data_IF_135729718910
#
_entry.id   IF_135729718910
#
_cell.length_a   1.000
_cell.length_b   1.000
_cell.length_c   1.000
_cell.angle_alpha   90.00
_cell.angle_beta   90.00
_cell.angle_gamma   90.00
#
_symmetry.space_group_name_H-M   'P 1'
#
loop_
_entity.id
_entity.type
_entity.pdbx_description
1 polymer ?
#
# COMPACT_ATOMS: atom_id res chain seq x y z
N UNK A 1 -6.18 -14.69 21.06
CA UNK A 1 -6.76 -13.79 20.18
C UNK A 1 -6.17 -13.70 18.89
N UNK A 2 -7.03 -14.16 17.71
CA UNK A 2 -6.75 -14.22 16.26
C UNK A 2 -6.83 -12.72 15.44
N UNK A 3 -5.56 -12.24 14.84
CA UNK A 3 -6.23 -11.41 13.92
C UNK A 3 -5.99 -11.53 12.57
N UNK A 4 -7.22 -11.62 11.89
CA UNK A 4 -7.22 -12.02 10.36
C UNK A 4 -7.00 -10.86 9.42
N UNK A 5 -5.77 -10.64 8.75
CA UNK A 5 -5.22 -9.48 7.60
C UNK A 5 -5.96 -10.00 6.70
N UNK A 6 -6.93 -8.67 6.33
CA UNK A 6 -6.63 -9.18 4.49
C UNK A 6 -6.48 -7.55 3.58
N UNK A 7 -5.15 -8.04 3.22
CA UNK A 7 -5.05 -7.20 2.70
C UNK A 7 -4.70 -7.08 0.62
N UNK A 8 -5.01 -5.95 -0.13
CA UNK A 8 -4.88 -6.03 -1.66
C UNK A 8 -4.64 -4.58 -1.69
N UNK A 9 -4.20 -3.69 -3.06
CA UNK A 9 -4.12 -2.82 -4.13
C UNK A 9 -5.56 -3.85 -5.03
N UNK A 10 -6.32 -3.12 -5.09
CA UNK A 10 -7.07 -3.00 -5.74
C UNK A 10 -8.99 -4.02 -5.51
N UNK A 11 -9.16 -3.80 -4.02
CA UNK A 11 -9.94 -3.91 -3.85
C UNK A 11 -10.67 -2.30 -3.53
N UNK A 12 -11.84 -2.31 -4.01
CA UNK A 12 -12.70 -1.32 -3.46
C UNK A 12 -13.04 0.03 -4.39
N UNK A 13 -13.05 -0.05 -5.66
CA UNK A 13 -13.60 1.59 -6.06
C UNK A 13 -14.81 1.69 -5.14
N UNK A 14 -14.30 3.16 -4.56
CA UNK A 14 -14.43 3.97 -3.27
C UNK A 14 -16.19 4.51 -3.90
N UNK A 15 -17.27 3.66 -4.17
CA UNK A 15 -18.56 4.30 -4.22
C UNK A 15 -19.63 3.37 -2.96
N UNK A 16 -20.04 4.59 -2.10
CA UNK A 16 -21.06 4.32 -1.29
C UNK A 16 -20.85 3.70 0.53
N UNK A 17 -20.87 4.40 0.98
CA UNK A 17 -21.09 3.63 2.35
C UNK A 17 -22.15 2.98 2.78
N UNK A 18 -22.92 2.43 1.51
CA UNK A 18 -24.44 1.54 1.67
C UNK A 18 -24.30 0.85 0.76
N UNK A 19 -22.90 0.11 -0.31
CA UNK A 19 -23.39 -0.95 -0.99
C UNK A 19 -21.98 -2.03 -0.95
N UNK A 20 -22.69 -2.93 -0.70
CA UNK A 20 -21.64 -4.23 -1.11
C UNK A 20 -20.40 -3.86 -0.85
N UNK A 21 -19.06 -4.57 -0.86
CA UNK A 21 -17.79 -4.46 -1.74
C UNK A 21 -17.98 -5.33 -2.64
N UNK A 22 -18.04 -5.01 -4.09
CA UNK A 22 -17.98 -5.79 -5.38
C UNK A 22 -16.83 -5.89 -5.90
N UNK A 23 -16.15 -6.68 -5.54
CA UNK A 23 -15.02 -7.12 -6.03
C UNK A 23 -14.98 -7.02 -7.66
N UNK A 24 -13.68 -7.02 -8.61
CA UNK A 24 -13.67 -7.11 -9.88
C UNK A 24 -12.82 -8.12 -10.57
N UNK A 25 -12.54 -8.50 -9.49
CA UNK A 25 -11.26 -10.11 -9.82
C UNK A 25 -11.36 -11.03 -8.45
N UNK A 26 -10.80 -11.99 -8.95
CA UNK A 26 -10.72 -13.59 -8.12
C UNK A 26 -10.22 -13.16 -6.79
N UNK A 27 -8.75 -12.84 -6.75
CA UNK A 27 -7.98 -11.76 -5.42
C UNK A 27 -9.16 -11.60 -4.58
N UNK A 28 -9.70 -10.10 -4.95
CA UNK A 28 -10.53 -9.66 -4.36
C UNK A 28 -11.61 -10.10 -3.69
N UNK A 29 -12.63 -11.17 -4.52
CA UNK A 29 -13.55 -12.05 -4.24
C UNK A 29 -13.04 -12.62 -3.46
N UNK A 30 -12.08 -13.52 -3.06
CA UNK A 30 -10.98 -14.53 -1.88
C UNK A 30 -11.00 -13.48 -0.55
N UNK A 31 -10.89 -12.70 -0.75
CA UNK A 31 -10.78 -12.11 0.47
C UNK A 31 -12.03 -11.48 1.12
N UNK A 32 -12.92 -10.41 0.52
CA UNK A 32 -13.95 -10.58 0.65
C UNK A 32 -14.73 -11.93 1.27
N UNK A 33 -14.83 -13.24 0.71
CA UNK A 33 -14.89 -14.48 1.50
C UNK A 33 -14.26 -14.58 3.02
N UNK A 34 -12.82 -14.23 3.18
CA UNK A 34 -12.15 -14.60 4.03
C UNK A 34 -12.74 -13.47 5.04
N UNK A 35 -13.02 -11.94 4.65
CA UNK A 35 -14.01 -10.91 5.65
C UNK A 35 -15.17 -11.57 6.37
N UNK A 36 -15.86 -11.81 5.30
CA UNK A 36 -17.07 -12.65 5.86
C UNK A 36 -17.02 -13.79 7.04
N UNK A 37 -15.76 -14.47 6.50
CA UNK A 37 -15.73 -15.58 7.31
C UNK A 37 -15.30 -15.09 9.01
N UNK A 38 -14.40 -14.73 9.01
CA UNK A 38 -13.64 -13.72 10.13
C UNK A 38 -14.79 -12.75 10.54
N UNK A 39 -16.17 -12.33 10.21
CA UNK A 39 -16.98 -11.30 10.75
C UNK A 39 -17.85 -12.49 11.51
N UNK A 40 -18.32 -13.93 10.85
CA UNK A 40 -19.38 -14.80 11.25
C UNK A 40 -18.51 -15.32 12.55
N UNK A 41 -17.31 -15.84 12.30
CA UNK A 41 -16.78 -16.76 13.36
C UNK A 41 -16.68 -15.42 14.80
N UNK A 42 -16.64 -14.19 14.87
CA UNK A 42 -16.19 -13.40 15.57
C UNK A 42 -17.90 -13.29 16.10
N UNK A 43 -18.57 -13.03 15.13
CA UNK A 43 -20.33 -13.22 15.87
C UNK A 43 -20.57 -14.14 16.72
N UNK A 44 -20.27 -15.48 16.14
CA UNK A 44 -20.77 -16.33 16.73
C UNK A 44 -19.74 -16.78 18.53
N UNK A 45 -18.85 -15.52 18.27
CA UNK A 45 -17.82 -15.76 19.51
C UNK A 45 -16.66 -16.40 19.64
N UNK A 46 -16.49 -17.54 18.23
CA UNK A 46 -15.27 -18.43 18.45
C UNK A 46 -13.84 -17.36 18.36
N UNK A 47 -14.19 -16.33 17.55
CA UNK A 47 -12.46 -15.50 17.84
C UNK A 47 -13.26 -14.31 17.93
N UNK A 48 -11.93 -13.21 18.54
CA UNK A 48 -12.15 -11.84 18.65
C UNK A 48 -11.64 -11.51 17.16
N UNK A 49 -12.17 -11.73 16.09
CA UNK A 49 -11.90 -11.39 14.86
C UNK A 49 -11.83 -9.61 14.40
N UNK A 50 -11.10 -8.78 13.67
CA UNK A 50 -10.77 -7.89 13.05
C UNK A 50 -10.41 -8.11 11.53
N UNK A 51 -10.92 -7.71 10.84
CA UNK A 51 -10.82 -7.23 9.62
C UNK A 51 -10.26 -5.71 9.30
N UNK A 52 -8.67 -5.75 8.59
CA UNK A 52 -7.97 -4.77 8.18
C UNK A 52 -7.85 -4.78 6.64
N UNK A 53 -8.58 -3.45 5.90
CA UNK A 53 -7.63 -3.26 4.00
C UNK A 53 -6.79 -2.76 4.31
N UNK A 54 -5.67 -3.42 3.92
CA UNK A 54 -4.20 -2.62 3.71
C UNK A 54 -4.37 -2.01 2.45
N UNK A 55 -3.70 -0.99 2.28
CA UNK A 55 -3.84 -0.28 1.08
C UNK A 55 -2.38 -0.49 0.14
N UNK A 56 -1.78 -0.53 -1.03
CA UNK A 56 -0.42 -0.84 -1.59
C UNK A 56 0.52 -0.62 -0.66
N UNK A 57 1.43 -1.19 -0.12
CA UNK A 57 2.62 -0.53 1.00
C UNK A 57 3.76 -0.85 -0.04
N UNK A 58 4.27 0.60 0.68
CA UNK A 58 5.62 1.46 -0.45
C UNK A 58 6.25 2.20 0.47
N UNK A 59 8.09 1.95 0.62
CA UNK A 59 8.76 1.29 -0.28
C UNK A 59 8.74 -0.05 0.54
N UNK A 60 8.49 -0.95 0.16
CA UNK A 60 8.75 -2.31 0.74
C UNK A 60 10.18 -3.09 0.51
N UNK A 61 11.03 -3.23 1.10
CA UNK A 61 12.07 -4.14 1.19
C UNK A 61 12.30 -5.15 0.48
N UNK A 62 12.89 -6.09 0.22
CA UNK A 62 13.33 -7.16 -0.83
C UNK A 62 13.63 -6.99 -2.33
N UNK A 63 13.37 -8.18 -2.95
CA UNK A 63 13.34 -8.07 -4.37
C UNK A 63 12.06 -7.58 -5.12
N UNK A 64 11.96 -7.39 -6.57
CA UNK A 64 10.59 -7.60 -7.20
C UNK A 64 10.12 -8.88 -7.05
N UNK A 65 8.80 -9.15 -7.30
CA UNK A 65 7.66 -10.01 -7.60
C UNK A 65 6.61 -9.63 -8.93
N UNK A 66 6.06 -11.13 -9.13
CA UNK A 66 5.18 -11.03 -9.99
C UNK A 66 3.59 -9.97 -9.99
N UNK A 67 3.31 -9.61 -8.50
CA UNK A 67 2.47 -8.76 -7.90
C UNK A 67 2.60 -7.33 -9.74
N UNK A 68 1.55 -6.95 -9.76
CA UNK A 68 1.05 -5.80 -10.61
C UNK A 68 1.53 -4.74 -9.70
N UNK A 69 1.29 -5.03 -8.24
CA UNK A 69 2.29 -3.20 -7.38
C UNK A 69 3.41 -3.44 -7.22
N UNK A 70 4.35 -4.16 -7.70
CA UNK A 70 5.71 -4.60 -7.12
C UNK A 70 6.54 -3.14 -7.83
N UNK A 71 6.56 -3.23 -8.98
CA UNK A 71 6.66 -1.79 -9.65
C UNK A 71 6.45 -0.38 -8.57
N UNK A 72 5.54 -0.25 -7.89
CA UNK A 72 5.44 1.06 -6.98
C UNK A 72 6.38 0.96 -5.83
N UNK A 73 7.05 -0.40 -5.28
CA UNK A 73 8.32 -0.16 -4.52
C UNK A 73 9.60 -0.30 -5.37
N UNK A 74 9.74 -0.81 -6.11
CA UNK A 74 10.83 -1.54 -7.31
C UNK A 74 11.48 0.21 -7.72
N UNK A 75 10.37 0.98 -8.33
CA UNK A 75 10.90 2.65 -8.99
C UNK A 75 11.62 2.89 -7.57
N UNK A 76 11.72 3.01 -6.92
CA UNK A 76 12.27 3.84 -5.68
C UNK A 76 13.89 2.65 -5.01
N UNK A 77 13.54 1.79 -4.56
CA UNK A 77 14.19 0.63 -4.00
C UNK A 77 15.46 0.40 -5.17
N UNK A 78 15.23 0.19 -6.23
CA UNK A 78 16.14 -0.12 -7.19
C UNK A 78 17.09 0.74 -7.52
N UNK A 79 16.37 1.93 -8.21
CA UNK A 79 17.48 3.58 -7.90
C UNK A 79 18.25 3.82 -7.20
N UNK A 80 17.63 3.26 -6.07
CA UNK A 80 18.47 3.72 -4.67
C UNK A 80 19.95 2.90 -4.57
N UNK A 81 19.27 1.77 -5.18
CA UNK A 81 20.44 0.69 -5.19
C UNK A 81 21.26 0.61 -6.47
N UNK A 82 21.35 1.86 -6.99
CA UNK A 82 22.17 2.01 -8.37
C UNK A 82 21.97 1.12 -9.30
N UNK A 83 20.39 0.28 -9.48
CA UNK A 83 19.77 -0.25 -10.16
C UNK A 83 18.41 0.27 -11.28
N UNK A 84 18.58 -0.05 -12.50
CA UNK A 84 17.08 0.84 -13.15
C UNK A 84 16.20 0.01 -13.09
N UNK A 85 14.97 0.66 -12.67
CA UNK A 85 13.92 0.67 -12.52
C UNK A 85 12.78 0.48 -13.96
N UNK A 86 11.92 -0.40 -14.38
CA UNK A 86 11.04 -0.53 -14.83
C UNK A 86 9.64 0.37 -14.77
N UNK A 87 8.93 1.37 -15.07
CA UNK A 87 7.70 1.86 -14.35
C UNK A 87 6.44 1.24 -15.39
N UNK A 88 5.80 0.75 -15.69
CA UNK A 88 5.19 0.24 -16.65
C UNK A 88 3.80 1.32 -16.46
N UNK A 89 3.71 2.24 -16.44
CA UNK A 89 2.22 3.17 -16.29
C UNK A 89 3.20 4.50 -16.27
N UNK A 90 1.79 5.58 -17.04
CA UNK A 90 1.99 7.02 -17.02
C UNK A 90 2.50 7.70 -15.50
N UNK A 91 3.19 9.04 -15.81
CA UNK A 91 3.51 9.49 -14.22
C UNK A 91 2.18 10.14 -13.96
N UNK A 92 1.10 10.38 -14.51
CA UNK A 92 -0.51 11.06 -14.00
C UNK A 92 -0.90 10.06 -13.00
N UNK A 93 -0.52 8.64 -13.31
CA UNK A 93 -1.17 7.37 -12.50
C UNK A 93 -1.40 8.04 -10.93
N UNK A 94 -2.39 7.92 -10.71
CA UNK A 94 -3.03 8.13 -9.22
C UNK A 94 -2.90 6.51 -8.67
N UNK A 95 -2.56 6.54 -7.21
CA UNK A 95 -2.07 5.29 -6.52
C UNK A 95 -2.83 5.85 -4.89
N UNK A 96 -3.09 5.13 -4.24
CA UNK A 96 -3.16 4.60 -2.51
C UNK A 96 -2.09 4.33 -2.60
N UNK A 97 -1.31 4.56 -1.38
CA UNK A 97 -0.38 4.07 -0.67
C UNK A 97 -0.01 3.98 1.03
N UNK A 98 0.90 3.16 1.08
CA UNK A 98 0.84 3.50 2.56
C UNK A 98 2.55 2.58 3.26
N UNK A 99 2.95 3.61 4.20
CA UNK A 99 3.84 2.91 4.81
C UNK A 99 4.22 1.78 5.04
N UNK A 100 5.13 0.88 5.08
CA UNK A 100 5.48 -0.41 6.27
C UNK A 100 4.84 0.04 7.84
N UNK A 101 5.58 1.28 8.20
CA UNK A 101 5.20 1.52 9.33
C UNK A 101 3.93 1.93 9.68
N UNK A 102 3.48 3.04 8.83
CA UNK A 102 1.76 2.69 8.61
C UNK A 102 0.80 1.84 8.77
N UNK A 103 1.66 0.84 8.17
CA UNK A 103 0.52 -0.22 8.01
C UNK A 103 0.56 -0.99 9.25
N UNK A 104 1.60 -1.37 9.80
CA UNK A 104 2.36 -2.10 10.87
C UNK A 104 1.15 -1.51 11.95
N UNK A 105 1.43 -0.11 12.57
CA UNK A 105 0.77 0.62 13.01
C UNK A 105 -0.87 0.26 13.48
N UNK A 106 -1.52 0.24 11.82
CA UNK A 106 -3.09 -0.19 11.72
C UNK A 106 -3.25 -1.09 12.11
N UNK A 107 -2.31 -2.46 11.78
CA UNK A 107 -2.21 -3.51 12.05
C UNK A 107 -2.71 -3.54 13.86
N UNK A 108 -1.31 -3.27 15.15
CA UNK A 108 -1.33 -3.34 15.76
C UNK A 108 -2.48 -2.39 16.78
N UNK A 109 -3.03 -1.82 16.11
CA UNK A 109 -4.23 -0.83 16.92
C UNK A 109 -5.17 -1.56 16.22
N UNK A 110 -5.87 -2.20 15.51
CA UNK A 110 -6.59 -2.93 15.23
C UNK A 110 -6.77 -4.42 16.10
N UNK A 111 -5.53 -4.97 16.61
CA UNK A 111 -5.81 -6.04 17.35
C UNK A 111 -6.36 -5.03 19.02
N UNK A 112 -5.52 -4.03 19.39
CA UNK A 112 -5.54 -3.45 20.47
C UNK A 112 -7.13 -2.90 20.94
N UNK A 113 -7.88 -2.47 19.50
CA UNK A 113 -9.24 -1.36 19.81
C UNK A 113 -9.97 -2.80 20.38
N UNK A 114 -10.83 -1.88 21.74
CA UNK A 114 -11.81 -2.75 22.04
C UNK A 114 -13.11 -2.81 21.28
N UNK A 115 -13.72 -3.85 21.38
CA UNK A 115 -15.13 -3.95 20.63
C UNK A 115 -16.13 -2.80 20.65
N UNK A 116 -16.30 -1.89 21.85
CA UNK A 116 -16.63 -0.64 21.61
C UNK A 116 -16.03 0.50 20.47
N UNK A 117 -14.45 0.62 20.74
CA UNK A 117 -13.94 1.98 19.48
C UNK A 117 -14.16 0.73 18.38
N UNK A 118 -14.37 -0.63 18.00
CA UNK A 118 -14.46 -1.14 16.36
C UNK A 118 -15.84 -1.03 16.01
N UNK A 119 -16.37 -0.77 16.82
CA UNK A 119 -18.29 -0.77 16.18
C UNK A 119 -18.50 -2.06 15.79
N UNK A 120 -18.96 -1.83 14.32
CA UNK A 120 -19.22 -3.13 13.76
C UNK A 120 -18.22 -4.23 13.21
N UNK A 121 -18.70 -5.16 13.26
CA UNK A 121 -17.31 -6.33 12.36
C UNK A 121 -17.06 -6.61 10.87
N UNK A 122 -17.48 -5.28 10.39
CA UNK A 122 -17.11 -5.04 8.88
C UNK A 122 -15.46 -4.57 8.88
N UNK A 123 -15.31 -5.12 7.83
CA UNK A 123 -13.15 -4.50 7.33
C UNK A 123 -13.48 -2.93 7.39
N UNK A 124 -12.36 -2.41 8.15
CA UNK A 124 -12.19 -0.92 8.03
C UNK A 124 -10.96 -0.87 7.11
N UNK A 125 -10.87 0.60 5.96
CA UNK A 125 -9.74 0.57 5.74
C UNK A 125 -8.63 1.40 6.09
N UNK A 126 -7.30 1.05 5.68
CA UNK A 126 -6.59 1.53 6.78
C UNK A 126 -6.49 3.38 5.55
N UNK A 127 -6.10 4.08 6.54
CA UNK A 127 -5.98 5.04 6.09
C UNK A 127 -4.60 5.66 4.74
N UNK A 128 -4.97 5.88 3.34
CA UNK A 128 -3.59 5.85 2.31
C UNK A 128 -3.01 7.57 1.85
N UNK A 129 -2.10 7.52 1.75
CA UNK A 129 -1.49 8.50 1.15
C UNK A 129 -1.86 8.48 -0.37
N UNK A 130 -3.02 9.36 -0.88
CA UNK A 130 -3.13 9.75 -2.14
C UNK A 130 -1.71 10.27 -3.35
N UNK A 131 -0.81 9.90 -3.88
CA UNK A 131 -0.38 10.57 -4.55
C UNK A 131 -0.37 10.30 -6.10
N UNK A 132 0.51 10.87 -6.93
CA UNK A 132 0.98 9.89 -8.35
C UNK A 132 2.09 9.53 -8.67
N UNK A 133 2.25 8.29 -9.52
CA UNK A 133 3.64 7.65 -10.01
C UNK A 133 4.79 8.76 -9.88
N UNK A 134 4.51 9.89 -11.03
CA UNK A 134 5.46 10.91 -11.11
C UNK A 134 5.66 11.57 -9.38
N UNK A 135 5.18 11.85 -9.01
CA UNK A 135 5.30 12.26 -7.80
C UNK A 135 6.01 11.70 -6.84
N UNK A 136 5.57 10.12 -6.74
CA UNK A 136 6.78 9.36 -6.53
C UNK A 136 8.69 9.26 -7.32
N UNK A 137 8.57 9.34 -8.03
CA UNK A 137 9.90 9.60 -8.63
C UNK A 137 10.45 11.29 -8.40
N UNK A 138 9.90 12.27 -8.67
CA UNK A 138 9.99 13.99 -7.92
C UNK A 138 10.39 13.51 -6.53
N UNK A 139 9.83 12.97 -5.82
CA UNK A 139 9.95 12.69 -4.52
C UNK A 139 11.79 11.93 -4.23
N UNK A 140 11.59 10.87 -5.23
CA UNK A 140 12.67 10.12 -5.09
C UNK A 140 14.12 11.04 -5.82
N UNK A 141 14.25 11.84 -6.65
CA UNK A 141 14.62 12.80 -7.14
C UNK A 141 15.02 13.94 -6.02
N UNK A 142 14.26 14.64 -5.21
CA UNK A 142 14.63 15.26 -3.70
C UNK A 142 15.10 14.69 -3.52
N UNK A 143 15.25 13.44 -2.65
CA UNK A 143 15.73 12.54 -1.67
C UNK A 143 17.33 11.87 -2.14
N UNK A 144 17.72 11.42 -3.26
CA UNK A 144 18.65 11.07 -3.87
C UNK A 144 19.47 11.67 -5.30
N UNK A 145 18.77 12.97 -6.11
CA UNK A 145 18.99 13.61 -6.90
C UNK A 145 18.96 12.77 -8.40
N UNK A 146 18.99 13.58 -9.11
CA UNK A 146 18.14 13.33 -10.41
C UNK A 146 19.25 12.22 -11.56
N UNK A 147 20.55 11.76 -10.79
CA UNK A 147 21.09 10.47 -11.62
C UNK A 147 20.64 9.83 -11.44
N UNK A 148 20.15 9.55 -9.79
CA UNK A 148 19.08 8.18 -9.24
C UNK A 148 18.09 8.06 -9.63
N UNK A 149 16.97 9.52 -10.28
CA UNK A 149 16.09 9.51 -10.68
C UNK A 149 15.61 8.65 -11.99
N UNK A 150 17.21 9.36 -12.72
CA UNK A 150 16.87 8.63 -14.44
C UNK A 150 17.17 7.21 -14.31
N UNK A 151 17.06 6.05 -13.25
CA UNK A 151 17.28 5.13 -13.57
C UNK A 151 15.93 4.08 -13.41
N UNK A 152 14.88 5.37 -13.10
CA UNK A 152 13.40 4.82 -13.61
C UNK A 152 13.38 4.75 -15.15
N UNK A 153 13.13 3.38 -15.92
CA UNK A 153 12.57 3.36 -17.38
C UNK A 153 11.22 3.54 -17.47
N UNK A 154 10.54 4.63 -17.84
CA UNK A 154 9.52 4.76 -18.26
C UNK A 154 9.43 3.83 -19.54
N UNK A 155 8.54 2.21 -19.26
CA UNK A 155 7.86 1.68 -19.88
C UNK A 155 6.70 1.00 -19.92
N UNK A 156 5.49 1.93 -20.42
CA UNK A 156 4.59 1.33 -20.55
C UNK A 156 3.98 0.40 -20.86
N UNK A 157 2.85 -0.50 -19.84
CA UNK A 157 2.24 -1.97 -20.45
C UNK A 157 1.28 -1.52 -20.32
N UNK A 158 0.48 -1.92 -20.97
CA UNK A 158 -1.04 -1.39 -20.98
C UNK A 158 -2.09 -2.06 -19.78
N UNK A 159 -1.21 -3.86 -19.83
CA UNK A 159 -1.91 -4.97 -19.23
C UNK A 159 -1.63 -4.15 -17.82
N UNK A 160 -0.68 -4.42 -17.30
CA UNK A 160 -0.73 -3.64 -15.71
C UNK A 160 -1.14 -1.97 -15.62
N UNK A 161 -1.45 -1.62 -16.24
CA UNK A 161 -1.69 0.23 -16.49
C UNK A 161 -3.35 -0.47 -16.23
N UNK A 162 -3.87 -0.99 -17.06
CA UNK A 162 -5.45 -1.92 -17.01
C UNK A 162 -5.68 -2.10 -15.55
N UNK A 163 -4.32 -2.39 -15.00
CA UNK A 163 -5.06 -3.34 -13.63
C UNK A 163 -4.91 -2.23 -12.50
N UNK A 164 -3.83 -1.29 -12.64
CA UNK A 164 -3.33 -0.19 -11.73
C UNK A 164 -4.50 0.98 -11.85
N UNK A 165 -4.72 1.45 -12.79
CA UNK A 165 -5.59 2.51 -13.17
C UNK A 165 -6.96 1.93 -12.35
N UNK A 166 -7.89 0.75 -12.22
CA UNK A 166 -9.07 0.18 -11.63
C UNK A 166 -8.58 0.28 -10.55
N UNK A 167 -7.92 0.64 -9.82
CA UNK A 167 -7.36 0.50 -8.19
C UNK A 167 -7.84 2.05 -7.64
N UNK A 168 -8.49 2.05 -6.44
CA UNK A 168 -8.89 3.41 -6.21
C UNK A 168 -7.92 4.15 -5.54
N UNK A 169 -7.94 5.37 -5.63
CA UNK A 169 -6.83 6.47 -5.40
C UNK A 169 -7.59 7.57 -4.25
N UNK A 170 -8.52 6.91 -3.98
CA UNK A 170 -9.34 7.91 -2.57
C UNK A 170 -10.04 6.62 -1.63
N UNK A 171 -9.44 6.71 -0.89
CA UNK A 171 -9.94 5.23 0.29
C UNK A 171 -10.95 6.27 1.53
N UNK A 172 -11.91 5.77 1.67
CA UNK A 172 -12.70 6.08 3.24
C UNK A 172 -12.33 5.21 3.74
N UNK A 173 -11.38 6.04 5.03
CA UNK A 173 -10.96 5.49 5.69
C UNK A 173 -11.16 6.18 7.02
N UNK A 174 -12.96 6.57 7.52
CA UNK A 174 -13.39 7.29 8.43
C UNK A 174 -13.16 6.37 9.91
N UNK A 175 -13.83 5.25 9.96
CA UNK A 175 -13.68 4.41 10.86
C UNK A 175 -12.17 4.25 11.58
N UNK A 176 -11.40 3.87 10.74
CA UNK A 176 -9.61 3.64 10.71
C UNK A 176 -9.50 5.30 11.66
N UNK A 177 -9.22 6.51 11.04
CA UNK A 177 -8.86 7.82 11.63
C UNK A 177 -9.69 7.76 13.35
N UNK A 178 -11.34 7.72 13.33
CA UNK A 178 -11.87 7.61 14.53
C UNK A 178 -11.00 6.74 15.70
N UNK A 179 -9.76 5.72 14.49
CA UNK A 179 -8.85 4.75 15.99
C UNK A 179 -7.97 5.50 16.01
N UNK A 180 -7.57 6.89 15.60
CA UNK A 180 -6.38 7.74 15.67
C UNK A 180 -5.34 7.10 14.50
N UNK A 181 -5.71 6.34 13.63
CA UNK A 181 -5.00 6.47 12.86
C UNK A 181 -4.98 7.37 11.70
N UNK A 182 -3.57 7.50 11.19
CA UNK A 182 -3.31 8.83 10.15
C UNK A 182 -2.64 8.23 8.65
N UNK A 183 -2.78 8.50 7.56
CA UNK A 183 -1.95 8.34 6.43
C UNK A 183 -0.58 8.82 6.78
N UNK A 184 0.35 8.10 5.79
CA UNK A 184 1.48 9.13 5.73
C UNK A 184 1.06 10.50 4.95
N UNK A 185 2.29 11.21 6.18
CA UNK A 185 2.51 13.08 5.10
C UNK A 185 2.73 13.36 4.08
N UNK A 186 3.50 12.57 3.26
CA UNK A 186 3.69 12.27 1.79
C UNK A 186 4.71 11.65 1.53
N UNK A 187 5.16 11.29 0.38
CA UNK A 187 6.02 10.14 -0.11
C UNK A 187 7.59 10.76 0.26
N UNK A 188 7.59 12.43 0.27
CA UNK A 188 9.04 11.74 0.80
C UNK A 188 9.54 11.71 2.12
N UNK A 189 8.52 12.10 2.65
CA UNK A 189 8.55 10.91 4.52
C UNK A 189 8.51 9.51 4.51
N UNK A 190 8.05 8.67 3.22
CA UNK A 190 8.03 7.30 3.06
C UNK A 190 9.51 6.84 2.78
N UNK A 191 10.12 7.82 1.88
CA UNK A 191 11.42 7.36 1.53
C UNK A 191 12.87 7.55 2.36
N UNK A 192 12.27 8.88 2.94
CA UNK A 192 13.52 9.15 4.19
C UNK A 192 13.36 7.92 5.53
N UNK A 193 11.98 7.63 5.72
CA UNK A 193 11.93 6.23 6.35
C UNK A 193 12.86 5.25 6.01
N UNK A 194 12.27 4.71 4.81
CA UNK A 194 13.20 3.41 4.02
C UNK A 194 14.45 3.91 4.13
N UNK A 195 15.06 4.63 3.58
CA UNK A 195 16.46 5.06 3.64
C UNK A 195 17.21 5.05 5.43
N UNK A 196 16.55 5.80 6.20
CA UNK A 196 16.65 5.29 7.74
C UNK A 196 16.92 3.98 8.36
N UNK A 197 16.42 2.91 7.17
CA UNK A 197 15.75 1.59 7.60
C UNK A 197 17.18 0.81 6.94
N UNK A 198 17.54 1.28 5.64
CA UNK A 198 18.01 0.92 4.76
C UNK A 198 19.16 1.47 4.09
N UNK A 199 20.56 2.26 5.21
CA UNK A 199 21.38 2.96 4.80
C UNK A 199 21.73 2.71 3.23
N UNK A 200 22.04 3.53 2.47
CA UNK A 200 23.05 3.19 1.10
C UNK A 200 24.38 2.63 1.51
N UNK A 201 24.33 1.44 0.78
CA UNK A 201 25.97 1.14 0.45
C UNK A 201 26.08 1.87 -0.89
N UNK A 202 27.18 2.86 -0.28
CA UNK A 202 28.10 3.29 -1.70
C UNK A 202 28.81 1.90 -2.39
N UNK A 203 28.23 2.44 -3.77
CA UNK A 203 28.97 1.55 -4.63
C UNK A 203 30.32 1.46 -4.38
N UNK A 204 31.38 0.36 -4.61
CA UNK A 204 32.69 0.03 -4.73
C UNK A 204 33.09 1.19 -5.69
N UNK A 205 33.70 1.77 -5.12
CA UNK A 205 34.42 2.61 -6.12
C UNK A 205 35.61 1.86 -6.80
N UNK A 206 34.99 1.32 -8.30
CA UNK A 206 35.33 1.06 -9.08
C UNK A 206 36.96 2.23 -9.43
N UNK A 207 38.53 1.69 -9.00
CA UNK A 207 39.11 2.57 -9.25
C UNK A 207 39.84 1.76 -10.50
N UNK A 208 39.75 2.57 -11.22
CA UNK A 208 40.15 2.17 -12.74
C UNK A 208 41.79 2.61 -12.56
#
# INVERSE_FOLDING_TARGET
>A
MQIVITGGAGFLGARLARTLPTPQNSYGIQKFIGEQLVADYARKGFIRGRNVRLMTVSVRPGKPNGAASSFLSGMIREPLAGLRAACPVPPDTAVALSSPARTIEGLIRAAEASDAEWGARTAINLPALKTTVGEMAAALERAAGKEVASLIDWTPDAAIANIVTSWPAVIDAARARALGLLPDRDFDSIIAAYLGENPRTKPPVTTQ
#
